data_IF_549451345603
#
_entry.id   IF_549451345603
#
_cell.length_a   1.000
_cell.length_b   1.000
_cell.length_c   1.000
_cell.angle_alpha   90.00
_cell.angle_beta   90.00
_cell.angle_gamma   90.00
#
_symmetry.space_group_name_H-M   'P 1'
#
loop_
_entity.id
_entity.type
_entity.pdbx_description
1 polymer ?
#
# COMPACT_ATOMS: atom_id res chain seq x y z
N UNK A 1 0.28 18.63 -12.99
CA UNK A 1 0.79 17.96 -12.85
C UNK A 1 1.50 17.49 -10.92
N UNK A 2 2.21 18.70 -10.76
CA UNK A 2 2.43 18.41 -8.83
C UNK A 2 1.35 18.75 -8.21
N UNK A 3 0.14 19.05 -8.20
CA UNK A 3 -1.11 19.33 -7.30
C UNK A 3 -1.70 17.94 -7.72
N UNK A 4 -1.70 17.10 -8.67
CA UNK A 4 -2.30 15.51 -9.04
C UNK A 4 -1.87 14.49 -7.85
N UNK A 5 -0.33 14.58 -8.00
CA UNK A 5 0.83 14.05 -6.87
C UNK A 5 0.77 13.82 -5.56
N UNK A 6 0.40 15.35 -5.68
CA UNK A 6 0.59 15.86 -4.03
C UNK A 6 -0.98 15.32 -3.59
N UNK A 7 -1.98 15.75 -4.10
CA UNK A 7 -3.27 15.04 -3.63
C UNK A 7 -2.70 13.54 -3.12
N UNK A 8 -2.82 12.50 -4.49
CA UNK A 8 -2.18 11.13 -4.35
C UNK A 8 -1.66 11.06 -2.96
N UNK A 9 -0.47 11.24 -2.75
CA UNK A 9 0.32 11.41 -1.56
C UNK A 9 -0.46 12.00 -0.42
N UNK A 10 -1.30 12.88 -0.28
CA UNK A 10 -1.95 13.20 1.01
C UNK A 10 -3.16 11.96 1.39
N UNK A 11 -3.55 11.54 -0.01
CA UNK A 11 -4.59 10.56 -0.23
C UNK A 11 -4.21 9.33 0.66
N UNK A 12 -2.67 8.85 -0.24
CA UNK A 12 -1.90 7.67 0.31
C UNK A 12 -1.61 7.80 1.93
N UNK A 13 -1.17 8.84 2.46
CA UNK A 13 -0.79 9.09 3.84
C UNK A 13 -1.99 9.22 5.03
N UNK A 14 -3.47 9.95 4.24
CA UNK A 14 -4.20 9.87 4.82
C UNK A 14 -4.96 8.13 5.14
N UNK A 15 -4.99 7.58 4.13
CA UNK A 15 -5.35 6.19 3.95
C UNK A 15 -4.30 4.80 4.93
N UNK A 16 -3.19 5.56 5.07
CA UNK A 16 -1.82 4.62 6.25
C UNK A 16 -1.86 5.25 7.78
N UNK A 17 -2.50 6.71 7.78
CA UNK A 17 -2.63 6.72 9.24
C UNK A 17 -3.60 6.96 10.15
N UNK A 18 -5.00 6.80 9.30
CA UNK A 18 -5.96 7.42 9.70
C UNK A 18 -6.92 5.84 10.85
N UNK A 19 -6.43 5.11 10.03
CA UNK A 19 -7.40 3.71 10.83
C UNK A 19 -5.91 3.76 12.31
N UNK A 20 -4.57 4.35 12.10
CA UNK A 20 -4.00 3.76 13.40
C UNK A 20 -4.74 5.44 14.24
N UNK A 21 -4.81 6.65 14.23
CA UNK A 21 -5.43 7.55 14.74
C UNK A 21 -6.68 7.27 15.21
N UNK A 22 -8.01 6.19 14.65
CA UNK A 22 -9.11 6.10 15.04
C UNK A 22 -8.74 5.16 15.95
N UNK A 23 -7.98 4.56 15.93
CA UNK A 23 -8.03 3.16 16.65
C UNK A 23 -7.47 3.72 18.17
N UNK A 24 -6.48 4.76 18.13
CA UNK A 24 -6.00 5.37 19.57
C UNK A 24 -7.28 6.34 20.10
N UNK A 25 -8.08 7.05 18.74
CA UNK A 25 -9.43 7.75 19.65
C UNK A 25 -10.46 6.60 20.35
N UNK A 26 -10.55 5.39 19.82
CA UNK A 26 -11.19 4.36 20.50
C UNK A 26 -10.65 3.77 21.89
N UNK A 27 -9.51 3.54 21.98
CA UNK A 27 -8.48 3.32 22.81
C UNK A 27 -9.12 4.51 24.34
N UNK A 28 -9.00 5.75 24.07
CA UNK A 28 -9.33 6.96 24.63
C UNK A 28 -11.14 6.95 24.96
N UNK A 29 -11.86 6.85 23.53
CA UNK A 29 -13.29 6.29 24.10
C UNK A 29 -13.63 5.21 24.87
N UNK A 30 -13.04 4.05 25.10
CA UNK A 30 -13.23 2.84 25.73
C UNK A 30 -12.32 2.78 27.15
N UNK A 31 -11.48 3.61 27.27
CA UNK A 31 -11.14 4.54 28.86
C UNK A 31 -12.15 5.23 29.63
N UNK A 32 -12.92 5.85 28.41
CA UNK A 32 -13.77 6.48 29.65
C UNK A 32 -14.94 6.09 29.66
N UNK A 33 -15.28 4.71 29.09
CA UNK A 33 -17.15 3.96 29.11
C UNK A 33 -17.60 4.31 27.91
N UNK A 34 -17.36 4.83 26.79
CA UNK A 34 -17.89 5.72 26.02
C UNK A 34 -18.94 4.44 24.91
N UNK A 35 -20.61 4.40 24.80
CA UNK A 35 -21.09 3.14 24.24
C UNK A 35 -20.21 3.72 22.74
N UNK A 36 -19.75 4.56 22.37
CA UNK A 36 -19.54 4.76 20.63
C UNK A 36 -18.04 3.78 20.88
N UNK A 37 -17.34 3.50 21.43
CA UNK A 37 -16.31 2.42 21.62
C UNK A 37 -16.08 1.87 19.97
N UNK A 38 -17.02 0.81 20.09
CA UNK A 38 -17.49 -0.39 19.58
C UNK A 38 -17.84 0.08 17.91
N UNK A 39 -18.49 1.66 17.56
CA UNK A 39 -18.65 1.91 16.43
C UNK A 39 -17.07 2.08 15.81
N UNK A 40 -15.82 3.07 16.77
CA UNK A 40 -14.83 3.46 16.12
C UNK A 40 -13.99 2.38 15.81
N UNK A 41 -14.36 1.17 16.84
CA UNK A 41 -13.75 -0.40 16.31
C UNK A 41 -13.96 -0.70 14.89
N UNK A 42 -14.96 -0.59 14.94
CA UNK A 42 -15.83 -1.45 13.74
C UNK A 42 -15.51 -0.29 12.54
N UNK A 43 -15.26 0.47 12.61
CA UNK A 43 -14.77 1.92 11.83
C UNK A 43 -13.15 1.35 11.62
N UNK A 44 -12.92 1.25 12.22
CA UNK A 44 -11.30 0.99 12.59
C UNK A 44 -10.73 -0.32 11.52
N UNK A 45 -11.43 -1.30 11.96
CA UNK A 45 -11.77 -2.18 10.89
C UNK A 45 -11.86 -2.49 9.48
N UNK A 46 -12.87 -1.43 9.37
CA UNK A 46 -12.98 -1.23 7.89
C UNK A 46 -11.99 -0.51 6.89
N UNK A 47 -11.48 1.22 8.15
CA UNK A 47 -10.71 1.51 7.15
C UNK A 47 -9.33 0.46 6.96
N UNK A 48 -8.94 -0.18 7.84
CA UNK A 48 -7.67 -1.31 7.72
C UNK A 48 -7.38 -1.99 7.15
N UNK A 49 -9.31 -2.21 6.13
CA UNK A 49 -9.46 -3.46 4.86
C UNK A 49 -9.31 -2.44 4.38
N UNK A 50 -9.42 -1.03 3.90
CA UNK A 50 -9.32 -0.58 2.46
C UNK A 50 -7.95 0.41 2.34
N UNK A 51 -7.02 0.06 3.62
CA UNK A 51 -5.81 -0.01 3.74
C UNK A 51 -4.93 -0.87 3.28
N UNK A 52 -5.12 -2.46 3.39
CA UNK A 52 -5.10 -3.46 3.06
C UNK A 52 -5.10 -3.51 1.71
N UNK A 53 -6.06 -3.71 1.25
CA UNK A 53 -6.50 -3.33 -0.50
C UNK A 53 -6.05 -2.40 -1.13
N UNK A 54 -5.73 -0.86 -0.95
CA UNK A 54 -5.14 -0.13 -1.43
C UNK A 54 -3.50 -0.33 -1.69
N UNK A 55 -3.06 -0.72 -0.19
CA UNK A 55 -1.88 -1.10 -0.05
C UNK A 55 -1.40 -2.29 -0.87
N UNK A 56 -2.38 -3.46 -1.42
CA UNK A 56 -1.82 -4.55 -2.71
C UNK A 56 -2.47 -3.63 -3.85
N UNK A 57 -3.41 -3.35 -4.04
CA UNK A 57 -3.22 -2.23 -5.45
C UNK A 57 -2.21 -1.51 -5.86
N UNK A 58 -1.25 -0.94 -4.69
CA UNK A 58 -0.15 -0.10 -5.14
C UNK A 58 1.28 -0.78 -5.18
N UNK A 59 1.13 -1.83 -4.39
CA UNK A 59 2.29 -2.62 -4.47
C UNK A 59 2.17 -3.65 -6.19
N UNK A 60 1.13 -4.24 -6.46
CA UNK A 60 1.31 -4.44 -8.14
C UNK A 60 1.85 -3.64 -8.88
N UNK A 61 0.49 -2.12 -8.62
CA UNK A 61 1.16 -1.37 -9.89
C UNK A 61 2.55 -1.02 -9.81
N UNK A 62 2.89 -0.37 -8.73
CA UNK A 62 3.94 0.17 -8.45
C UNK A 62 5.31 -0.91 -8.73
N UNK A 63 4.77 -2.43 -8.26
CA UNK A 63 5.94 -3.51 -8.87
C UNK A 63 6.07 -3.63 -10.59
N UNK A 64 4.92 -3.75 -10.86
CA UNK A 64 5.34 -3.38 -12.56
C UNK A 64 5.50 -2.49 -12.80
N UNK A 65 5.50 -1.37 -12.47
CA UNK A 65 6.34 -0.30 -13.16
C UNK A 65 7.73 -0.15 -12.93
N UNK A 66 8.21 -0.54 -11.28
CA UNK A 66 9.63 -0.83 -11.46
C UNK A 66 10.28 -1.96 -12.13
N UNK A 67 9.54 -2.71 -11.96
CA UNK A 67 9.89 -3.96 -12.90
C UNK A 67 9.85 -3.58 -14.39
N UNK A 68 8.73 -2.97 -15.15
CA UNK A 68 9.20 -2.21 -16.44
C UNK A 68 10.36 -0.98 -16.52
N UNK A 69 10.73 -0.26 -15.84
CA UNK A 69 12.02 0.37 -15.53
C UNK A 69 13.03 -0.32 -15.18
N UNK A 70 13.03 -1.39 -14.89
CA UNK A 70 14.08 -2.05 -14.81
C UNK A 70 14.36 -2.79 -15.87
N UNK A 71 13.72 -3.07 -16.78
CA UNK A 71 13.99 -3.75 -18.27
C UNK A 71 14.30 -2.84 -18.54
N UNK A 72 13.50 -1.32 -19.16
CA UNK A 72 14.04 -0.45 -19.49
C UNK A 72 15.42 0.18 -19.57
N UNK A 73 15.71 0.06 -18.11
CA UNK A 73 17.21 0.31 -17.77
C UNK A 73 18.03 -0.66 -18.07
N UNK A 74 18.10 -1.50 -17.76
CA UNK A 74 18.69 -3.24 -18.15
C UNK A 74 18.97 -2.88 -19.46
N UNK A 75 18.15 -2.43 -20.66
CA UNK A 75 18.23 -2.16 -21.91
C UNK A 75 19.33 -1.35 -22.42
N UNK A 76 18.77 -0.07 -21.90
CA UNK A 76 18.69 1.50 -22.34
C UNK A 76 20.14 2.18 -21.80
N UNK A 77 20.68 1.89 -20.31
CA UNK A 77 21.79 2.66 -19.68
C UNK A 77 22.86 2.57 -20.38
N UNK A 78 24.04 2.92 -20.67
CA UNK A 78 25.43 2.95 -20.53
C UNK A 78 26.09 3.82 -19.91
N UNK A 79 26.34 3.22 -18.89
CA UNK A 79 27.59 1.59 -18.61
C UNK A 79 26.56 0.71 -17.76
N UNK A 80 27.58 -0.36 -17.89
CA UNK A 80 27.04 -1.77 -17.62
C UNK A 80 26.42 -2.14 -16.31
N UNK A 81 27.56 -1.21 -15.42
CA UNK A 81 27.02 -1.21 -14.42
C UNK A 81 25.40 -0.52 -13.84
N UNK A 82 25.02 0.54 -14.51
CA UNK A 82 23.75 0.61 -14.61
C UNK A 82 23.05 -0.34 -14.76
N UNK A 83 23.45 -0.69 -16.23
CA UNK A 83 22.31 -1.81 -16.77
C UNK A 83 22.03 -3.20 -15.62
N UNK A 84 23.18 -3.50 -14.90
CA UNK A 84 23.65 -4.53 -13.92
C UNK A 84 22.03 -4.01 -12.40
N UNK A 85 22.28 -2.76 -12.17
CA UNK A 85 21.72 -2.26 -11.14
C UNK A 85 19.85 -2.09 -11.42
N UNK A 86 20.11 -1.47 -12.75
CA UNK A 86 18.38 -1.98 -13.32
C UNK A 86 17.81 -2.99 -13.21
N UNK A 87 18.64 -4.36 -13.70
CA UNK A 87 18.44 -5.10 -13.83
C UNK A 87 17.65 -6.07 -12.40
N UNK A 88 18.14 -5.18 -11.62
CA UNK A 88 17.73 -5.74 -9.90
C UNK A 88 16.39 -4.98 -9.39
N UNK A 89 16.13 -4.51 -10.15
CA UNK A 89 14.70 -3.89 -9.99
C UNK A 89 14.02 -4.56 -10.68
N UNK A 90 14.07 -5.58 -11.67
CA UNK A 90 13.05 -6.57 -12.26
C UNK A 90 12.33 -7.47 -11.19
N UNK A 91 13.29 -8.03 -10.15
CA UNK A 91 13.01 -9.42 -9.40
C UNK A 91 12.20 -8.14 -7.82
N UNK A 92 13.25 -6.83 -7.53
CA UNK A 92 11.94 -6.78 -6.84
C UNK A 92 10.38 -5.86 -6.97
N UNK A 93 10.65 -5.49 -8.19
CA UNK A 93 9.12 -5.31 -9.10
C UNK A 93 8.47 -6.30 -9.22
N UNK A 94 8.73 -7.53 -9.41
CA UNK A 94 8.12 -8.93 -9.37
C UNK A 94 7.87 -9.46 -7.58
N UNK A 95 8.58 -9.11 -6.98
CA UNK A 95 8.34 -9.40 -5.12
C UNK A 95 7.11 -8.37 -4.78
N UNK A 96 7.01 -7.64 -5.52
CA UNK A 96 6.12 -6.35 -4.86
C UNK A 96 4.59 -6.97 -5.43
N UNK A 97 4.47 -6.90 -6.86
CA UNK A 97 3.24 -7.84 -7.13
C UNK A 97 2.76 -8.94 -7.00
N UNK A 98 3.99 -9.47 -6.62
CA UNK A 98 3.60 -11.36 -5.55
C UNK A 98 2.96 -10.69 -4.26
N UNK A 99 3.61 -10.11 -3.49
CA UNK A 99 2.52 -9.71 -2.50
C UNK A 99 1.63 -8.83 -2.29
N UNK A 100 1.62 -8.05 -3.12
CA UNK A 100 -0.05 -7.15 -3.49
C UNK A 100 -0.97 -8.31 -4.01
N UNK A 101 -0.51 -9.20 -4.99
CA UNK A 101 -1.50 -10.23 -5.11
C UNK A 101 -1.91 -11.01 -3.93
N UNK A 102 -0.91 -11.69 -3.13
CA UNK A 102 -1.16 -12.68 -2.35
C UNK A 102 -2.42 -11.65 -0.94
N UNK A 103 -1.76 -10.47 -0.79
CA UNK A 103 -3.04 -9.34 -0.11
C UNK A 103 -4.00 -9.49 -0.45
N UNK A 104 -4.59 -9.49 -2.22
CA UNK A 104 -5.87 -9.35 -2.51
C UNK A 104 -6.21 -10.96 -2.93
N UNK A 105 -5.82 -11.75 -2.56
CA UNK A 105 -6.25 -13.12 -2.85
C UNK A 105 -7.09 -13.58 -1.10
N UNK A 106 -6.17 -12.98 -0.28
CA UNK A 106 -5.96 -13.47 1.53
C UNK A 106 -7.53 -12.45 1.51
N UNK A 107 -7.77 -11.06 1.34
CA UNK A 107 -9.08 -10.97 1.34
C UNK A 107 -10.08 -11.33 0.74
N UNK A 108 -9.65 -11.98 -0.78
CA UNK A 108 -10.96 -12.07 -1.56
C UNK A 108 -11.31 -13.35 -0.45
N UNK A 109 -10.82 -14.32 -0.33
CA UNK A 109 -10.85 -15.73 0.67
C UNK A 109 -11.58 -15.71 2.05
N UNK A 110 -11.84 -14.24 2.65
CA UNK A 110 -12.21 -13.86 3.69
C UNK A 110 -13.75 -13.50 3.77
N UNK A 111 -13.91 -13.05 2.68
CA UNK A 111 -15.73 -12.75 2.32
C UNK A 111 -16.09 -13.86 1.67
N UNK A 112 -15.75 -15.01 1.39
CA UNK A 112 -16.36 -16.75 0.97
C UNK A 112 -16.48 -17.27 2.59
#
# INVERSE_FOLDING_TARGET
>A
MHTLIGIAAYLLIGIAVAPLLLLGLYVLADRLGLKVADRMLSLTARLLQVQWLGGGVVNIVGGLFIAALGIWGALSLAPPMHRLASALLVPFGLWRVFRGVAVLRAFSSADE
#
